data_IF_539428042537
#
_entry.id   IF_539428042537
#
_cell.length_a   1.000
_cell.length_b   1.000
_cell.length_c   1.000
_cell.angle_alpha   90.00
_cell.angle_beta   90.00
_cell.angle_gamma   90.00
#
_symmetry.space_group_name_H-M   'P 1'
#
loop_
_entity.id
_entity.type
_entity.pdbx_description
1 polymer ?
#
# COMPACT_ATOMS: atom_id res chain seq x y z
N UNK A 1 -47.37 10.64 15.85
CA UNK A 1 -46.88 11.39 15.32
C UNK A 1 -45.69 10.36 15.20
N UNK A 2 -45.33 10.34 13.86
CA UNK A 2 -44.01 9.10 13.75
C UNK A 2 -42.96 10.09 13.42
N UNK A 3 -41.83 10.18 14.38
CA UNK A 3 -40.80 10.97 14.50
C UNK A 3 -40.40 10.35 13.20
N UNK A 4 -39.90 10.87 11.76
CA UNK A 4 -38.58 10.78 10.70
C UNK A 4 -37.39 10.26 11.84
N UNK A 5 -36.86 9.09 11.50
CA UNK A 5 -34.97 8.95 11.92
C UNK A 5 -34.63 9.86 10.96
N UNK A 6 -34.32 11.22 11.24
CA UNK A 6 -33.14 12.20 9.80
C UNK A 6 -32.23 10.58 9.89
N UNK A 7 -32.38 10.43 8.40
CA UNK A 7 -30.93 10.32 7.69
C UNK A 7 -29.87 10.23 8.83
N UNK A 8 -28.70 9.88 9.26
CA UNK A 8 -27.65 10.56 9.93
C UNK A 8 -26.45 10.47 9.07
N UNK A 9 -26.67 9.61 8.06
CA UNK A 9 -25.27 9.28 7.05
C UNK A 9 -24.66 10.61 6.20
N UNK A 10 -25.54 11.72 5.47
CA UNK A 10 -24.94 12.63 5.33
C UNK A 10 -24.27 14.15 5.63
N UNK A 11 -23.76 14.06 7.47
CA UNK A 11 -23.46 14.80 7.53
C UNK A 11 -22.25 14.38 8.29
N UNK A 12 -21.54 13.40 8.47
CA UNK A 12 -20.30 13.03 9.49
C UNK A 12 -18.98 13.65 8.97
N UNK A 13 -18.32 14.20 10.09
CA UNK A 13 -17.03 14.42 9.54
C UNK A 13 -15.68 13.51 9.90
N UNK A 14 -15.35 12.86 8.70
CA UNK A 14 -14.15 11.51 8.56
C UNK A 14 -13.01 12.30 8.67
N UNK A 15 -11.85 11.48 9.66
CA UNK A 15 -10.72 11.78 9.13
C UNK A 15 -9.94 10.88 9.24
N UNK A 16 -9.24 10.54 7.81
CA UNK A 16 -8.46 9.66 7.31
C UNK A 16 -7.02 9.42 7.81
N UNK A 17 -6.29 9.05 9.06
CA UNK A 17 -4.78 9.00 8.86
C UNK A 17 -4.10 8.13 7.95
N UNK A 18 -4.51 7.55 6.82
CA UNK A 18 -4.38 6.54 6.34
C UNK A 18 -4.08 6.65 4.57
N UNK A 19 -3.61 6.82 3.79
CA UNK A 19 -3.63 7.04 2.06
C UNK A 19 -4.72 5.85 1.85
N UNK A 20 -3.99 4.75 1.87
CA UNK A 20 -5.32 3.62 1.92
C UNK A 20 -6.75 3.65 2.15
N UNK A 21 -6.86 3.94 3.85
CA UNK A 21 -8.27 4.46 3.93
C UNK A 21 -8.64 5.40 3.18
N UNK A 22 -8.26 6.44 2.94
CA UNK A 22 -9.18 7.74 1.86
C UNK A 22 -9.28 6.97 0.66
N UNK A 23 -8.77 5.83 0.15
CA UNK A 23 -9.31 5.17 -1.15
C UNK A 23 -10.30 4.39 -1.20
N UNK A 24 -9.91 3.63 0.29
CA UNK A 24 -11.03 2.85 0.77
C UNK A 24 -13.05 3.59 0.93
N UNK A 25 -12.59 4.58 1.44
CA UNK A 25 -13.53 5.78 2.14
C UNK A 25 -14.07 5.78 0.55
N UNK A 26 -13.45 6.66 0.01
CA UNK A 26 -13.76 6.93 -1.63
C UNK A 26 -14.39 5.75 -2.31
N UNK A 27 -14.05 4.78 -2.78
CA UNK A 27 -14.59 3.36 -3.02
C UNK A 27 -15.92 3.24 -2.14
N UNK A 28 -16.25 3.60 -1.08
CA UNK A 28 -17.67 3.25 -0.31
C UNK A 28 -18.31 4.89 -0.92
N UNK A 29 -17.78 5.84 -1.37
CA UNK A 29 -18.51 6.74 -1.92
C UNK A 29 -18.89 7.70 -0.95
N UNK A 30 -17.83 8.10 0.15
CA UNK A 30 -18.26 8.60 1.16
C UNK A 30 -17.05 9.72 1.02
N UNK A 31 -16.57 10.27 0.12
CA UNK A 31 -15.24 10.89 -0.07
C UNK A 31 -15.73 12.65 -0.13
N UNK A 32 -16.64 12.95 -0.35
CA UNK A 32 -17.42 14.19 0.26
C UNK A 32 -17.55 14.38 2.17
N UNK A 33 -17.63 13.36 2.94
CA UNK A 33 -17.33 13.53 4.40
C UNK A 33 -15.93 13.51 4.80
N UNK A 34 -15.25 13.54 3.73
CA UNK A 34 -13.78 13.04 4.27
C UNK A 34 -12.92 14.76 4.35
N UNK A 35 -13.03 15.08 5.90
CA UNK A 35 -12.58 16.65 6.06
C UNK A 35 -11.08 17.03 6.84
N UNK A 36 -10.39 15.80 6.99
CA UNK A 36 -9.51 15.50 7.26
C UNK A 36 -8.27 14.25 6.90
N UNK A 37 -7.21 14.53 6.63
CA UNK A 37 -6.48 13.12 5.59
C UNK A 37 -5.00 13.69 6.14
N UNK A 38 -4.13 12.45 5.63
CA UNK A 38 -2.68 13.06 6.07
C UNK A 38 -1.64 13.54 4.78
N UNK A 39 -0.73 14.06 4.86
CA UNK A 39 0.37 14.59 4.27
C UNK A 39 0.51 13.66 2.89
N UNK A 40 0.36 12.66 3.41
CA UNK A 40 0.48 11.58 2.19
C UNK A 40 -0.69 11.12 1.65
N UNK A 41 -1.47 11.41 1.54
CA UNK A 41 -2.96 11.37 0.58
C UNK A 41 -2.88 11.83 -0.51
N UNK A 42 -2.87 11.47 -1.42
CA UNK A 42 -2.21 11.60 -2.97
C UNK A 42 -3.59 11.21 -4.42
N UNK A 43 -4.47 10.59 -3.41
CA UNK A 43 -5.61 10.20 -4.28
C UNK A 43 -6.51 9.46 -3.33
N UNK A 44 -7.82 9.30 -4.14
CA UNK A 44 -7.98 10.02 -5.41
C UNK A 44 -8.53 11.29 -5.04
N UNK A 45 -8.35 11.79 -6.03
CA UNK A 45 -8.38 13.51 -6.10
C UNK A 45 -9.72 13.95 -5.63
N UNK A 46 -11.03 13.39 -5.57
CA UNK A 46 -11.98 14.06 -5.39
C UNK A 46 -12.03 13.76 -3.61
N UNK A 47 -11.52 12.88 -2.96
CA UNK A 47 -11.26 12.85 -1.55
C UNK A 47 -10.67 13.92 -0.96
N UNK A 48 -9.23 14.28 -1.74
CA UNK A 48 -8.61 15.38 -1.33
C UNK A 48 -9.39 16.68 -1.50
N UNK A 49 -10.15 17.12 -1.79
CA UNK A 49 -10.99 18.46 -2.60
C UNK A 49 -11.68 18.99 -1.12
N UNK A 50 -10.97 20.09 -0.68
CA UNK A 50 -11.88 20.15 0.92
C UNK A 50 -11.38 19.56 1.73
N UNK A 51 -10.59 18.67 2.07
CA UNK A 51 -10.43 17.89 3.13
C UNK A 51 -8.69 18.68 3.85
N UNK A 52 -8.75 18.75 5.10
CA UNK A 52 -7.30 19.15 5.58
C UNK A 52 -6.17 18.30 5.86
N UNK A 53 -5.12 18.91 5.96
CA UNK A 53 -3.99 18.26 5.92
C UNK A 53 -4.10 18.13 7.37
N UNK A 54 -4.00 16.71 8.41
CA UNK A 54 -3.93 16.69 9.93
C UNK A 54 -2.38 16.04 10.39
N UNK A 55 -1.94 15.66 9.55
CA UNK A 55 -0.25 15.37 10.06
C UNK A 55 0.56 15.81 9.57
N UNK A 56 1.37 15.71 9.80
CA UNK A 56 3.12 16.26 9.71
C UNK A 56 3.89 14.74 9.88
N UNK A 57 5.33 15.04 9.09
CA UNK A 57 6.47 13.93 9.06
C UNK A 57 7.55 14.73 9.20
N UNK A 58 8.24 14.06 9.82
CA UNK A 58 10.14 14.23 9.46
C UNK A 58 10.53 13.44 8.68
N UNK A 59 10.17 12.83 7.83
CA UNK A 59 10.56 12.14 6.89
C UNK A 59 10.35 13.30 5.17
N UNK A 60 11.19 13.25 5.00
CA UNK A 60 10.77 14.05 3.31
C UNK A 60 11.05 12.79 2.36
N UNK A 61 10.29 12.10 1.41
CA UNK A 61 11.12 10.91 0.55
C UNK A 61 11.55 11.82 -0.51
N UNK A 62 11.02 12.86 -0.89
CA UNK A 62 11.36 13.44 -2.34
C UNK A 62 12.54 14.31 -1.69
N UNK A 63 13.48 14.15 -0.83
CA UNK A 63 14.58 15.04 -0.37
C UNK A 63 15.32 14.37 0.10
N UNK A 64 15.65 13.06 0.65
CA UNK A 64 16.43 11.92 1.35
C UNK A 64 16.84 10.78 0.34
N UNK A 65 17.97 10.42 0.35
CA UNK A 65 18.04 9.24 0.04
C UNK A 65 17.48 8.04 0.66
N UNK A 66 17.73 6.57 0.19
CA UNK A 66 17.21 5.55 1.10
C UNK A 66 17.67 5.33 2.41
N UNK A 67 19.15 5.16 2.07
CA UNK A 67 19.91 5.77 3.17
C UNK A 67 19.43 5.93 4.52
N UNK A 68 19.58 7.85 4.27
CA UNK A 68 19.04 8.49 5.45
C UNK A 68 17.67 8.54 5.43
N UNK A 69 16.70 7.84 4.69
CA UNK A 69 15.28 7.22 5.29
C UNK A 69 15.62 6.22 6.33
N UNK A 70 15.91 4.97 5.78
CA UNK A 70 16.54 3.86 6.44
C UNK A 70 17.09 4.64 7.55
N UNK A 71 17.88 5.07 7.55
CA UNK A 71 18.34 5.31 8.96
C UNK A 71 18.34 6.19 10.44
N UNK A 72 16.61 7.17 10.21
CA UNK A 72 15.91 7.91 10.38
C UNK A 72 14.84 6.69 10.67
N UNK A 73 14.19 6.03 9.95
CA UNK A 73 13.29 5.24 10.41
C UNK A 73 13.70 4.22 11.30
N UNK A 74 15.50 4.06 11.50
CA UNK A 74 15.97 2.72 12.59
C UNK A 74 16.18 3.34 13.72
N UNK A 75 16.88 5.06 13.62
CA UNK A 75 16.80 5.64 14.89
C UNK A 75 15.62 6.14 16.13
N UNK A 76 14.67 6.20 14.71
CA UNK A 76 13.29 6.57 15.95
C UNK A 76 12.42 5.22 16.38
N UNK A 77 12.59 4.21 15.81
CA UNK A 77 12.27 2.62 16.58
C UNK A 77 13.31 2.50 17.51
N UNK A 78 13.95 2.75 17.70
CA UNK A 78 15.31 2.45 18.49
C UNK A 78 15.17 3.24 19.52
N UNK A 79 14.53 4.69 19.04
CA UNK A 79 14.60 5.39 20.77
C UNK A 79 13.16 5.71 21.15
N UNK A 80 12.11 5.33 20.36
CA UNK A 80 10.68 5.23 20.67
C UNK A 80 10.28 6.50 20.47
N UNK A 81 10.61 7.37 19.08
CA UNK A 81 9.76 8.75 18.82
C UNK A 81 9.27 8.12 17.37
N UNK A 82 8.01 8.85 17.38
CA UNK A 82 7.40 9.00 16.05
C UNK A 82 7.58 9.64 15.29
N UNK A 83 7.83 9.45 13.94
CA UNK A 83 8.29 10.54 12.78
C UNK A 83 7.16 11.20 11.98
N UNK A 84 6.26 10.69 12.59
CA UNK A 84 4.75 11.34 12.20
C UNK A 84 3.82 12.09 13.73
N UNK A 85 2.92 12.97 13.37
CA UNK A 85 2.85 13.77 14.70
C UNK A 85 1.64 14.30 14.18
N UNK A 86 0.14 14.91 15.04
CA UNK A 86 -0.82 15.14 14.24
C UNK A 86 -1.21 16.49 14.56
N UNK A 87 -1.62 17.59 13.92
CA UNK A 87 -1.78 19.37 14.06
C UNK A 87 -3.06 19.03 14.77
N UNK A 88 -2.41 19.23 16.03
CA UNK A 88 -3.73 19.72 16.98
C UNK A 88 -4.68 20.63 16.70
N UNK A 89 -3.91 21.73 16.38
CA UNK A 89 -5.28 23.39 16.12
C UNK A 89 -6.18 22.57 14.98
N UNK A 90 -5.44 22.04 13.88
CA UNK A 90 -6.27 21.75 12.86
C UNK A 90 -7.14 20.31 13.09
N UNK A 91 -6.72 19.70 14.01
CA UNK A 91 -8.22 18.37 14.63
C UNK A 91 -9.27 19.31 15.50
N UNK A 92 -8.76 20.11 16.23
CA UNK A 92 -9.80 20.80 16.99
C UNK A 92 -10.70 21.87 16.77
N UNK A 93 -10.30 22.63 15.21
CA UNK A 93 -11.12 23.52 13.90
C UNK A 93 -12.55 22.03 13.60
N UNK A 94 -11.92 20.85 12.86
CA UNK A 94 -12.31 19.71 12.60
C UNK A 94 -13.31 19.34 13.58
N UNK A 95 -13.46 19.18 14.22
CA UNK A 95 -14.06 18.19 15.62
C UNK A 95 -14.72 16.79 14.87
N UNK A 96 -13.58 15.79 14.11
CA UNK A 96 -14.26 14.71 13.62
C UNK A 96 -15.20 13.83 14.31
N UNK A 97 -16.38 13.57 13.88
CA UNK A 97 -17.16 11.99 14.37
C UNK A 97 -16.43 10.77 14.10
N UNK A 98 -15.36 10.80 13.60
CA UNK A 98 -14.81 9.17 13.18
C UNK A 98 -13.59 9.71 12.71
N UNK A 99 -12.31 8.98 13.18
CA UNK A 99 -11.25 9.08 12.92
C UNK A 99 -10.19 7.66 12.52
N UNK A 100 -10.30 7.63 11.18
CA UNK A 100 -9.32 6.20 11.13
C UNK A 100 -8.42 6.48 11.09
N UNK A 101 -7.42 5.11 11.64
CA UNK A 101 -6.19 5.13 11.77
C UNK A 101 -5.57 3.37 11.97
N UNK A 102 -4.36 3.46 12.05
CA UNK A 102 -3.35 2.34 12.47
C UNK A 102 -2.88 1.88 13.70
N UNK A 103 -2.77 0.54 14.26
CA UNK A 103 -1.69 0.59 15.10
C UNK A 103 -0.74 -0.75 14.16
N UNK A 104 -0.67 -1.04 13.03
CA UNK A 104 0.18 -2.11 12.59
C UNK A 104 1.40 -1.58 12.07
N UNK A 105 1.81 -0.48 12.20
CA UNK A 105 3.28 -0.13 11.92
C UNK A 105 3.37 1.47 12.49
N UNK A 106 3.97 1.51 13.59
CA UNK A 106 4.97 3.08 14.02
C UNK A 106 5.57 3.61 13.18
N UNK A 107 5.90 3.04 11.74
CA UNK A 107 7.09 3.79 10.68
C UNK A 107 6.52 4.44 9.74
N UNK A 108 5.03 3.68 9.39
CA UNK A 108 4.32 4.34 8.38
C UNK A 108 3.11 5.83 8.32
N UNK A 109 3.03 5.91 9.80
CA UNK A 109 1.81 6.27 9.84
C UNK A 109 2.40 6.61 11.50
N UNK A 110 1.18 7.57 11.38
CA UNK A 110 1.06 7.75 13.43
C UNK A 110 0.67 7.08 13.85
N UNK A 111 1.65 6.75 15.12
CA UNK A 111 1.40 6.13 16.52
C UNK A 111 -0.15 5.82 16.78
N UNK A 112 -0.87 4.86 17.13
CA UNK A 112 -2.28 4.62 17.56
C UNK A 112 -2.31 5.08 18.93
N UNK A 113 -1.32 4.56 19.55
CA UNK A 113 -1.70 5.22 21.03
C UNK A 113 -0.84 6.50 21.28
N UNK A 114 -0.81 7.58 19.90
CA UNK A 114 -0.92 8.80 19.51
C UNK A 114 -2.11 9.52 19.57
N UNK A 115 -2.16 8.65 18.61
CA UNK A 115 -3.78 9.23 18.06
C UNK A 115 -5.15 8.91 19.28
N UNK A 116 -4.94 8.09 19.95
CA UNK A 116 -5.85 7.66 20.93
C UNK A 116 -5.53 9.01 22.07
N UNK A 117 -4.81 9.32 22.50
CA UNK A 117 -4.11 10.26 23.33
C UNK A 117 -4.15 11.68 23.29
N UNK A 118 -4.20 11.74 22.08
CA UNK A 118 -4.53 13.00 21.23
C UNK A 118 -6.03 13.35 21.56
N UNK A 119 -6.83 12.18 20.83
CA UNK A 119 -8.35 12.41 20.56
C UNK A 119 -9.04 12.56 22.09
N UNK A 120 -8.64 11.54 23.16
CA UNK A 120 -8.98 11.74 24.66
C UNK A 120 -9.09 13.39 25.06
N UNK A 121 -7.80 14.09 24.81
CA UNK A 121 -6.84 15.16 25.01
C UNK A 121 -8.11 16.35 24.53
N UNK A 122 -8.05 16.03 23.72
CA UNK A 122 -8.67 17.36 22.82
C UNK A 122 -10.01 17.66 22.26
N UNK A 123 -10.58 16.40 22.21
CA UNK A 123 -11.97 15.91 21.79
C UNK A 123 -12.75 15.24 22.51
N UNK A 124 -12.35 14.85 23.59
CA UNK A 124 -13.04 14.08 24.69
C UNK A 124 -12.76 12.66 24.23
N UNK A 125 -13.39 11.55 25.08
CA UNK A 125 -13.17 10.17 25.31
C UNK A 125 -14.83 9.51 24.69
N UNK A 126 -14.40 8.46 24.10
CA UNK A 126 -15.56 7.67 23.61
C UNK A 126 -16.34 7.54 24.65
N UNK A 127 -16.27 7.43 26.17
CA UNK A 127 -17.28 7.25 27.32
C UNK A 127 -17.55 8.09 27.88
N UNK A 128 -17.55 9.36 27.17
CA UNK A 128 -18.14 10.89 27.82
C UNK A 128 -18.39 11.55 26.26
N UNK A 129 -19.83 11.52 26.57
CA UNK A 129 -20.62 12.32 25.31
C UNK A 129 -19.44 13.71 24.84
N UNK A 130 -19.05 13.44 22.71
CA UNK A 130 -18.89 14.28 22.40
C UNK A 130 -17.42 13.55 22.07
N UNK A 131 -16.59 12.47 22.02
CA UNK A 131 -15.46 12.39 21.92
C UNK A 131 -15.56 11.25 19.89
N UNK A 132 -14.92 11.38 18.93
CA UNK A 132 -14.47 10.71 18.17
C UNK A 132 -14.71 9.56 18.15
N UNK A 133 -15.45 8.24 17.46
CA UNK A 133 -15.17 6.73 17.37
C UNK A 133 -13.87 6.63 16.33
N UNK A 134 -13.03 5.92 17.25
CA UNK A 134 -11.74 6.00 16.49
C UNK A 134 -11.90 4.58 16.07
N UNK A 135 -11.36 4.28 14.80
CA UNK A 135 -11.08 2.91 13.98
C UNK A 135 -10.31 2.34 13.68
N UNK A 136 -9.46 1.41 14.45
CA UNK A 136 -8.09 0.85 13.69
C UNK A 136 -8.38 -0.30 12.83
N UNK A 137 -7.58 0.06 12.07
CA UNK A 137 -7.14 -0.68 10.74
C UNK A 137 -5.47 -1.72 10.61
N UNK A 138 -5.65 -2.85 10.79
CA UNK A 138 -4.83 -3.88 10.84
C UNK A 138 -4.43 -4.64 9.42
N UNK A 139 -4.53 -4.90 8.34
CA UNK A 139 -4.24 -5.77 7.72
C UNK A 139 -2.93 -6.46 7.37
N UNK A 140 -2.76 -7.65 7.32
CA UNK A 140 -1.64 -8.66 7.54
C UNK A 140 -1.56 -9.24 5.98
N UNK A 141 -2.14 -9.49 5.45
CA UNK A 141 -2.59 -10.04 4.16
C UNK A 141 -3.47 -9.59 3.38
N UNK A 142 -3.93 -10.12 1.97
CA UNK A 142 -4.83 -8.86 1.13
C UNK A 142 -6.43 -9.56 1.53
N UNK A 143 -6.56 -10.65 2.42
CA UNK A 143 -8.19 -11.28 2.66
C UNK A 143 -8.11 -10.37 4.32
N UNK A 144 -7.72 -9.55 5.13
CA UNK A 144 -7.61 -8.58 6.32
C UNK A 144 -7.54 -7.07 5.46
N UNK A 145 -6.83 -7.01 4.05
CA UNK A 145 -7.10 -5.65 3.15
C UNK A 145 -8.74 -5.80 2.92
N UNK A 146 -9.11 -6.85 2.44
CA UNK A 146 -10.56 -6.97 1.89
C UNK A 146 -11.59 -6.67 3.33
N UNK A 147 -11.15 -6.98 4.23
CA UNK A 147 -11.98 -7.03 5.18
C UNK A 147 -12.07 -5.50 5.91
N UNK A 148 -10.96 -4.73 5.74
CA UNK A 148 -11.15 -2.65 5.99
C UNK A 148 -12.22 -2.46 5.40
N UNK A 149 -12.80 -2.94 4.24
CA UNK A 149 -13.90 -2.34 3.43
C UNK A 149 -15.33 -2.85 4.70
N UNK A 150 -15.20 -3.77 5.25
CA UNK A 150 -16.18 -4.54 5.67
C UNK A 150 -16.53 -3.95 7.19
N UNK A 151 -15.21 -3.15 7.77
CA UNK A 151 -15.10 -2.66 9.16
C UNK A 151 -15.64 -1.20 9.06
N UNK A 152 -15.02 -0.64 7.47
CA UNK A 152 -15.23 0.90 7.40
C UNK A 152 -16.65 0.50 7.46
N UNK A 153 -17.28 0.15 6.56
CA UNK A 153 -18.78 -0.09 5.85
C UNK A 153 -19.62 -0.21 7.48
N UNK A 154 -19.16 -1.06 8.12
CA UNK A 154 -20.16 -1.09 9.24
C UNK A 154 -19.82 0.47 10.28
N UNK A 155 -18.71 0.78 10.72
CA UNK A 155 -18.60 2.22 11.32
C UNK A 155 -19.48 3.42 10.51
N UNK A 156 -19.49 3.09 9.37
CA UNK A 156 -20.21 4.32 8.50
C UNK A 156 -21.66 3.51 8.23
N UNK A 157 -22.24 2.58 8.68
CA UNK A 157 -24.02 2.50 8.38
C UNK A 157 -23.89 1.89 6.73
N UNK A 158 -23.06 1.28 5.97
CA UNK A 158 -22.86 1.03 4.66
C UNK A 158 -22.44 -0.37 4.35
N UNK A 159 -22.74 -1.50 5.15
CA UNK A 159 -22.34 -2.71 4.88
C UNK A 159 -22.86 -3.52 3.72
N UNK A 160 -23.66 -3.10 3.20
CA UNK A 160 -24.63 -3.73 2.10
C UNK A 160 -23.27 -3.35 1.00
N UNK A 161 -23.07 -1.70 1.13
CA UNK A 161 -22.28 -1.23 -0.12
C UNK A 161 -21.00 -1.87 -0.26
N UNK A 162 -20.64 -1.82 1.07
CA UNK A 162 -18.79 -2.63 1.99
C UNK A 162 -19.30 -3.55 0.93
N UNK A 163 -19.82 -4.71 1.49
CA UNK A 163 -19.98 -6.22 0.59
C UNK A 163 -20.10 -6.04 -0.88
N UNK A 164 -20.97 -5.33 -1.82
CA UNK A 164 -21.09 -5.34 -2.74
C UNK A 164 -19.62 -5.05 -3.54
N UNK A 165 -18.50 -4.30 -2.76
CA UNK A 165 -17.42 -3.86 -3.03
C UNK A 165 -16.26 -5.06 -2.97
N UNK A 166 -16.65 -5.38 -1.98
CA UNK A 166 -15.36 -6.62 -1.61
C UNK A 166 -15.62 -7.93 -2.80
N UNK A 167 -16.65 -8.35 -2.74
CA UNK A 167 -17.57 -9.02 -3.70
C UNK A 167 -17.06 -8.84 -5.11
N UNK A 168 -16.85 -7.36 -5.50
CA UNK A 168 -16.37 -7.30 -7.02
C UNK A 168 -14.83 -6.95 -7.33
N UNK A 169 -14.41 -6.67 -5.93
CA UNK A 169 -12.63 -6.51 -5.65
C UNK A 169 -12.17 -8.38 -5.90
N UNK A 170 -12.93 -9.09 -5.55
CA UNK A 170 -12.96 -11.12 -5.06
C UNK A 170 -12.98 -11.41 -6.36
N UNK A 171 -13.94 -10.92 -7.58
CA UNK A 171 -14.13 -10.98 -8.71
C UNK A 171 -12.95 -10.58 -9.65
N UNK A 172 -12.22 -9.36 -9.65
CA UNK A 172 -11.40 -9.23 -10.28
C UNK A 172 -10.56 -9.70 -9.92
N UNK A 173 -9.88 -10.00 -9.00
CA UNK A 173 -8.47 -11.23 -8.04
C UNK A 173 -8.88 -12.51 -9.08
N UNK A 174 -9.77 -12.79 -9.10
CA UNK A 174 -10.17 -14.31 -9.41
C UNK A 174 -9.96 -14.03 -11.45
N UNK A 175 -10.57 -12.99 -11.86
CA UNK A 175 -10.40 -12.80 -13.28
C UNK A 175 -8.63 -12.69 -14.05
N UNK A 176 -7.52 -12.07 -12.64
CA UNK A 176 -6.14 -11.76 -13.09
C UNK A 176 -5.63 -13.47 -12.97
N UNK A 177 -6.23 -14.30 -11.81
CA UNK A 177 -5.69 -15.56 -11.61
C UNK A 177 -6.00 -16.54 -12.90
N UNK A 178 -7.02 -16.64 -13.55
CA UNK A 178 -7.99 -17.22 -14.28
C UNK A 178 -7.25 -16.58 -15.62
N UNK A 179 -6.83 -15.45 -16.31
CA UNK A 179 -6.52 -14.95 -17.37
C UNK A 179 -4.60 -15.61 -17.43
N UNK A 180 -4.23 -15.56 -15.96
CA UNK A 180 -2.92 -16.20 -15.85
C UNK A 180 -2.66 -17.49 -16.01
N UNK A 181 -3.69 -18.45 -15.64
CA UNK A 181 -3.54 -19.43 -15.63
C UNK A 181 -4.04 -20.42 -16.91
N UNK A 182 -4.96 -19.50 -17.80
CA UNK A 182 -5.01 -19.85 -19.20
C UNK A 182 -3.59 -19.56 -20.77
N UNK A 183 -2.66 -18.15 -20.02
CA UNK A 183 -1.77 -18.09 -20.47
C UNK A 183 -0.33 -18.67 -20.62
N UNK A 184 -0.42 -19.63 -19.19
CA UNK A 184 0.65 -20.06 -18.79
C UNK A 184 0.69 -21.98 -18.97
N UNK A 185 2.06 -22.35 -19.38
CA UNK A 185 1.28 -23.99 -19.60
C UNK A 185 1.64 -24.79 -18.24
N UNK A 186 0.65 -25.43 -17.80
CA UNK A 186 0.43 -26.03 -16.68
C UNK A 186 1.63 -27.09 -16.55
N UNK A 187 2.41 -27.65 -17.26
CA UNK A 187 3.86 -28.69 -16.90
C UNK A 187 5.06 -27.52 -16.94
N UNK A 188 4.93 -26.37 -17.02
CA UNK A 188 6.06 -25.38 -16.50
C UNK A 188 6.34 -24.91 -15.07
N UNK A 189 6.82 -25.52 -14.51
CA UNK A 189 7.10 -24.57 -13.18
C UNK A 189 7.26 -23.21 -13.19
N UNK A 190 6.52 -23.05 -12.15
CA UNK A 190 5.98 -21.26 -11.92
C UNK A 190 7.02 -20.40 -11.65
N UNK A 191 7.48 -19.34 -12.61
CA UNK A 191 8.47 -18.34 -12.83
C UNK A 191 8.82 -18.40 -11.03
N UNK A 192 10.03 -18.32 -10.68
CA UNK A 192 10.64 -17.31 -9.54
C UNK A 192 11.12 -16.05 -9.66
N UNK A 193 10.26 -15.23 -8.27
CA UNK A 193 10.24 -14.26 -8.63
C UNK A 193 10.28 -13.50 -7.50
N UNK A 194 11.04 -12.33 -7.46
CA UNK A 194 11.28 -11.82 -6.24
C UNK A 194 10.98 -10.19 -6.10
N UNK A 195 10.29 -9.79 -5.48
CA UNK A 195 9.75 -8.51 -5.33
C UNK A 195 10.24 -7.54 -3.88
N UNK A 196 11.01 -6.64 -4.26
CA UNK A 196 11.63 -5.67 -3.51
C UNK A 196 10.71 -4.35 -3.10
N UNK A 197 10.53 -4.36 -1.66
CA UNK A 197 10.03 -3.19 -1.62
C UNK A 197 11.00 -2.27 -0.92
N UNK A 198 12.33 -2.41 -0.81
CA UNK A 198 13.76 -1.79 -0.69
C UNK A 198 14.78 -2.28 -1.36
N UNK A 199 15.79 -1.42 -1.40
CA UNK A 199 16.98 -1.47 -1.76
C UNK A 199 18.38 -1.18 -1.30
N UNK A 200 18.13 -0.93 -0.10
CA UNK A 200 19.24 -0.29 0.52
C UNK A 200 19.09 -0.42 1.86
N UNK A 201 19.03 -1.33 2.83
CA UNK A 201 19.23 -2.44 2.47
C UNK A 201 17.82 -3.62 2.02
N UNK A 202 18.52 -4.53 1.04
CA UNK A 202 17.03 -5.40 0.18
C UNK A 202 15.94 -6.03 1.26
N UNK A 203 15.12 -5.75 1.08
CA UNK A 203 13.71 -6.16 1.87
C UNK A 203 12.67 -6.47 0.96
N UNK A 204 12.35 -8.02 1.18
CA UNK A 204 11.56 -8.67 0.19
C UNK A 204 9.85 -8.16 0.73
N UNK A 205 9.37 -8.22 -0.19
CA UNK A 205 7.70 -7.31 0.55
C UNK A 205 7.33 -8.81 0.99
N UNK A 206 6.82 -8.09 2.63
CA UNK A 206 5.90 -9.31 3.24
C UNK A 206 4.34 -8.74 3.01
N UNK A 207 3.58 -9.20 4.31
CA UNK A 207 2.14 -9.04 3.94
C UNK A 207 1.25 -9.24 3.07
N UNK A 208 0.36 -8.52 2.42
CA UNK A 208 -0.35 -8.80 1.32
C UNK A 208 0.53 -8.67 -0.06
N UNK A 209 1.91 -8.66 -0.15
CA UNK A 209 2.34 -9.01 -1.41
C UNK A 209 2.44 -10.42 -2.04
N UNK A 210 2.64 -11.12 -1.06
CA UNK A 210 2.42 -12.73 -0.82
C UNK A 210 1.22 -13.48 -1.93
N UNK A 211 0.41 -12.19 -1.32
CA UNK A 211 -0.95 -13.22 -1.83
C UNK A 211 -1.14 -12.53 -3.28
N UNK A 212 -0.48 -11.47 -3.81
CA UNK A 212 -0.40 -10.98 -5.19
C UNK A 212 0.13 -11.90 -6.18
N UNK A 213 1.24 -12.00 -5.21
CA UNK A 213 2.40 -13.23 -6.22
C UNK A 213 1.66 -14.28 -6.52
N UNK A 214 1.17 -14.79 -5.56
CA UNK A 214 0.54 -16.45 -5.52
C UNK A 214 -0.73 -16.29 -6.52
N UNK A 215 -1.56 -15.04 -6.69
CA UNK A 215 -2.78 -14.99 -7.51
C UNK A 215 -2.14 -14.75 -8.79
N UNK A 216 -0.66 -13.65 -9.19
CA UNK A 216 -0.26 -13.78 -10.54
C UNK A 216 0.30 -14.70 -11.06
N UNK A 217 0.49 -15.87 -10.12
CA UNK A 217 1.16 -17.00 -10.36
C UNK A 217 2.49 -17.46 -10.71
N UNK A 218 3.12 -16.84 -9.96
CA UNK A 218 4.94 -16.68 -9.36
C UNK A 218 5.25 -17.37 -7.92
N UNK A 219 6.38 -17.69 -8.40
CA UNK A 219 6.89 -18.63 -7.27
C UNK A 219 7.97 -17.74 -6.52
N UNK A 220 7.25 -17.29 -5.25
CA UNK A 220 7.60 -16.10 -4.58
C UNK A 220 7.50 -17.02 -3.01
N UNK A 221 9.51 -16.79 -2.55
CA UNK A 221 10.00 -17.81 -1.59
C UNK A 221 10.28 -17.35 -0.13
N UNK A 222 10.72 -15.53 0.09
CA UNK A 222 11.54 -15.27 1.04
C UNK A 222 10.19 -14.53 2.43
N UNK A 223 8.80 -14.45 1.96
CA UNK A 223 7.73 -14.64 2.48
C UNK A 223 6.67 -15.60 2.91
N UNK A 224 6.12 -15.72 3.80
CA UNK A 224 4.13 -16.27 3.93
C UNK A 224 3.24 -15.04 3.97
N UNK A 225 2.28 -15.11 3.58
CA UNK A 225 1.03 -14.82 3.42
C UNK A 225 1.03 -13.88 5.31
N UNK A 226 0.66 -12.84 5.01
CA UNK A 226 0.89 -12.05 6.73
C UNK A 226 1.90 -11.82 7.31
N UNK A 227 3.00 -12.53 6.85
CA UNK A 227 4.49 -12.20 7.44
C UNK A 227 5.23 -10.79 6.99
N UNK A 228 5.49 -10.34 7.79
CA UNK A 228 6.11 -8.81 7.57
C UNK A 228 7.35 -9.13 6.87
N UNK A 229 8.14 -7.98 5.94
CA UNK A 229 8.85 -7.50 4.85
C UNK A 229 10.01 -8.12 5.64
N UNK A 230 11.05 -8.93 4.81
CA UNK A 230 11.99 -9.65 5.26
C UNK A 230 13.10 -8.85 5.19
N UNK A 231 14.39 -8.26 5.63
CA UNK A 231 16.16 -8.37 5.31
C UNK A 231 16.47 -9.46 4.03
N UNK A 232 16.67 -8.95 3.40
CA UNK A 232 17.83 -10.39 2.57
C UNK A 232 19.16 -9.63 2.56
N UNK A 233 19.95 -11.24 2.23
CA UNK A 233 21.28 -10.82 2.66
C UNK A 233 21.75 -10.16 1.06
N UNK A 234 23.13 -10.09 1.13
CA UNK A 234 23.36 -10.05 -0.45
C UNK A 234 23.60 -11.58 -0.61
N UNK A 235 24.09 -12.39 0.03
CA UNK A 235 24.46 -13.75 -0.28
C UNK A 235 23.05 -14.73 -0.62
N UNK A 236 22.05 -14.32 -0.06
CA UNK A 236 20.76 -14.89 -0.04
C UNK A 236 20.05 -15.01 -1.54
N UNK A 237 20.21 -13.62 -1.88
CA UNK A 237 19.64 -13.12 -3.27
C UNK A 237 20.29 -13.83 -3.65
N UNK A 238 21.44 -13.58 -4.31
CA UNK A 238 22.44 -14.59 -5.42
C UNK A 238 22.02 -15.76 -5.42
N UNK A 239 21.92 -16.27 -4.27
CA UNK A 239 21.68 -18.05 -4.04
C UNK A 239 20.59 -18.46 -4.94
N UNK A 240 19.31 -17.47 -4.61
CA UNK A 240 18.05 -17.69 -5.18
C UNK A 240 18.24 -17.25 -6.73
N UNK A 241 18.67 -16.40 -7.08
CA UNK A 241 19.01 -16.07 -8.78
C UNK A 241 17.52 -16.02 -9.30
N UNK A 242 16.80 -15.60 -9.08
CA UNK A 242 15.15 -15.34 -9.96
C UNK A 242 15.58 -14.73 -10.95
N UNK A 243 14.12 -15.64 -11.85
CA UNK A 243 13.78 -15.48 -13.40
C UNK A 243 13.05 -13.76 -13.14
N UNK A 244 12.68 -13.23 -12.47
CA UNK A 244 12.21 -11.93 -12.46
C UNK A 244 12.45 -11.26 -10.98
N UNK A 245 12.81 -9.83 -11.31
CA UNK A 245 12.70 -9.14 -10.06
C UNK A 245 12.15 -7.90 -10.40
N UNK A 246 11.24 -8.02 -9.55
CA UNK A 246 10.15 -6.54 -9.33
C UNK A 246 10.55 -5.63 -8.06
N UNK A 247 10.29 -4.50 -8.45
CA UNK A 247 11.43 -3.72 -7.60
C UNK A 247 9.89 -2.21 -7.33
N UNK A 248 9.40 -2.38 -6.31
CA UNK A 248 8.67 -1.23 -6.05
C UNK A 248 8.55 -0.40 -4.44
N UNK A 249 9.69 0.53 -4.14
CA UNK A 249 10.09 0.99 -3.52
C UNK A 249 9.05 1.24 -2.42
N UNK A 250 8.12 1.46 -0.87
CA UNK A 250 7.55 1.54 0.02
C UNK A 250 7.77 3.42 -0.70
N UNK A 251 6.81 4.29 -0.80
CA UNK A 251 5.97 5.83 -0.84
C UNK A 251 7.13 6.44 -2.12
N UNK A 252 7.78 5.47 -2.78
CA UNK A 252 8.32 5.85 -4.28
C UNK A 252 7.27 5.51 -5.57
N UNK A 253 7.50 7.02 -6.38
CA UNK A 253 6.68 6.89 -7.58
C UNK A 253 7.31 5.95 -8.29
N UNK A 254 6.91 5.75 -9.58
CA UNK A 254 7.35 4.96 -10.59
C UNK A 254 8.97 5.36 -10.76
N UNK A 255 8.50 6.85 -11.11
CA UNK A 255 10.54 7.28 -11.44
C UNK A 255 10.98 7.74 -10.89
N UNK A 256 10.71 7.79 -9.34
CA UNK A 256 12.06 7.70 -8.09
C UNK A 256 12.66 6.49 -8.30
N UNK A 257 11.35 5.10 -8.28
CA UNK A 257 11.78 3.77 -8.05
C UNK A 257 12.83 3.16 -9.29
N UNK A 258 12.44 3.99 -10.34
CA UNK A 258 13.17 3.31 -11.68
C UNK A 258 14.55 4.09 -11.48
N UNK A 259 15.13 4.97 -11.22
CA UNK A 259 16.38 5.84 -11.13
C UNK A 259 17.00 5.62 -9.68
N UNK A 260 16.60 5.19 -8.79
CA UNK A 260 17.17 5.05 -7.63
C UNK A 260 17.37 3.88 -7.52
N UNK A 261 16.74 2.87 -8.19
CA UNK A 261 16.66 0.94 -8.35
C UNK A 261 18.18 1.16 -9.07
N UNK A 262 18.78 1.74 -10.39
CA UNK A 262 19.50 1.72 -11.24
C UNK A 262 21.20 1.65 -10.32
N UNK A 263 20.93 3.31 -9.47
CA UNK A 263 21.98 3.61 -9.03
C UNK A 263 22.80 2.79 -7.85
N UNK A 264 21.57 2.09 -7.29
CA UNK A 264 21.57 1.31 -5.49
C UNK A 264 22.13 0.23 -6.50
N UNK A 265 21.11 -0.52 -7.19
CA UNK A 265 22.03 -2.34 -7.41
C UNK A 265 22.92 -1.83 -8.37
N UNK A 266 23.83 -0.83 -9.17
CA UNK A 266 25.20 -0.32 -9.61
C UNK A 266 26.24 -0.78 -8.93
N UNK A 267 25.58 -0.40 -7.53
CA UNK A 267 27.17 -0.50 -6.45
C UNK A 267 27.43 -2.19 -6.09
N UNK A 268 26.52 -3.19 -6.77
CA UNK A 268 26.42 -4.37 -6.66
C UNK A 268 27.36 -5.04 -7.95
N UNK A 269 28.55 -5.64 -7.60
CA UNK A 269 29.22 -6.15 -8.88
C UNK A 269 28.90 -7.85 -9.56
N UNK A 270 28.14 -8.63 -8.45
CA UNK A 270 27.33 -9.48 -8.67
C UNK A 270 25.88 -8.91 -9.20
N UNK A 271 25.40 -7.82 -9.45
CA UNK A 271 23.95 -7.51 -9.64
C UNK A 271 24.13 -8.30 -11.64
N UNK A 272 25.09 -7.96 -11.90
CA UNK A 272 24.93 -8.09 -13.52
C UNK A 272 24.98 -9.57 -13.82
N UNK A 273 25.51 -10.46 -13.10
CA UNK A 273 25.49 -12.00 -13.11
C UNK A 273 24.03 -12.63 -12.98
N UNK A 274 22.57 -12.22 -12.78
CA UNK A 274 22.01 -13.23 -11.90
C UNK A 274 21.30 -13.32 -13.37
N UNK A 275 20.12 -14.30 -13.67
CA UNK A 275 19.22 -14.65 -14.70
C UNK A 275 18.09 -13.31 -14.94
N UNK A 276 17.53 -12.69 -14.08
CA UNK A 276 16.89 -11.88 -14.24
C UNK A 276 17.12 -10.59 -15.15
N UNK A 277 18.91 -10.12 -14.42
CA UNK A 277 19.53 -9.07 -15.06
C UNK A 277 19.67 -9.51 -16.24
N UNK A 278 20.17 -11.06 -16.73
CA UNK A 278 20.69 -10.96 -18.15
C UNK A 278 19.48 -11.03 -18.77
N UNK A 279 18.22 -11.49 -19.16
CA UNK A 279 17.17 -11.44 -19.58
C UNK A 279 16.51 -10.35 -19.92
N UNK A 280 16.72 -9.37 -19.36
CA UNK A 280 16.48 -7.98 -18.69
C UNK A 280 14.72 -8.21 -18.32
N UNK A 281 14.48 -9.54 -17.36
CA UNK A 281 13.65 -9.10 -16.23
C UNK A 281 13.55 -8.40 -15.54
N UNK A 282 13.94 -7.18 -15.27
CA UNK A 282 13.89 -6.34 -13.71
C UNK A 282 12.79 -5.08 -14.63
N UNK A 283 11.77 -5.40 -13.93
CA UNK A 283 10.80 -3.61 -13.62
C UNK A 283 10.73 -2.99 -12.37
N UNK A 284 11.03 -2.02 -12.54
CA UNK A 284 10.80 -0.91 -11.58
C UNK A 284 9.13 -0.54 -11.53
N UNK A 285 8.66 -0.72 -10.23
CA UNK A 285 7.25 -0.06 -10.26
C UNK A 285 7.11 1.00 -9.29
N UNK A 286 5.89 1.27 -9.57
CA UNK A 286 5.01 2.64 -8.85
C UNK A 286 4.66 1.93 -6.96
N UNK A 287 5.44 2.03 -6.16
CA UNK A 287 5.41 1.09 -5.07
C UNK A 287 4.45 1.57 -4.60
N UNK A 288 4.38 3.18 -4.85
CA UNK A 288 3.27 4.69 -4.16
C UNK A 288 1.93 4.26 -4.31
N UNK A 289 1.99 4.04 -5.64
CA UNK A 289 0.39 3.95 -5.95
C UNK A 289 -0.03 2.15 -5.53
N UNK A 290 0.82 1.44 -5.87
CA UNK A 290 0.33 0.27 -6.19
C UNK A 290 0.43 -1.15 -4.91
N UNK A 291 1.23 -0.68 -3.87
CA UNK A 291 1.72 -1.90 -3.26
C UNK A 291 1.95 -1.41 -1.90
N UNK A 292 2.72 -0.27 -1.31
CA UNK A 292 3.01 0.31 0.12
C UNK A 292 1.19 0.70 0.75
N UNK A 293 -0.01 0.53 0.06
CA UNK A 293 -1.08 1.07 0.96
C UNK A 293 -2.12 -0.32 0.82
N UNK A 294 -2.01 -0.73 1.60
CA UNK A 294 -3.34 -1.96 1.67
C UNK A 294 -4.85 -1.39 1.50
N UNK A 295 -5.29 -1.20 0.24
CA UNK A 295 -6.32 -0.31 -0.78
C UNK A 295 -6.78 -1.20 -2.07
N UNK A 296 -7.37 -0.36 -2.61
CA UNK A 296 -8.13 -1.14 -3.85
C UNK A 296 -7.45 -1.14 -4.92
N UNK A 297 -6.00 -0.16 -4.98
CA UNK A 297 -5.61 -0.23 -5.88
C UNK A 297 -4.40 -1.32 -5.74
N UNK A 298 -4.34 -2.24 -5.07
CA UNK A 298 -3.20 -3.63 -5.09
C UNK A 298 -4.32 -4.15 -5.78
N UNK A 299 -4.98 -4.54 -6.26
CA UNK A 299 -5.93 -5.03 -7.54
C UNK A 299 -5.00 -4.96 -8.91
N UNK A 300 -4.56 -3.77 -9.24
CA UNK A 300 -3.50 -3.06 -10.33
C UNK A 300 -2.59 -3.05 -9.89
N UNK A 301 -1.75 -3.18 -9.02
CA UNK A 301 -0.20 -3.77 -7.98
C UNK A 301 -0.67 -5.64 -9.02
N UNK A 302 -1.36 -6.12 -8.45
CA UNK A 302 -1.78 -7.89 -8.92
C UNK A 302 -1.77 -8.04 -10.54
N UNK A 303 -2.53 -7.22 -11.37
CA UNK A 303 -2.44 -7.19 -12.55
C UNK A 303 -1.00 -6.88 -12.94
N UNK A 304 -0.47 -5.63 -12.71
CA UNK A 304 0.78 -5.16 -13.13
C UNK A 304 2.10 -6.32 -12.75
N UNK A 305 1.54 -7.10 -11.55
CA UNK A 305 2.73 -8.22 -11.22
C UNK A 305 2.52 -8.99 -12.29
N UNK A 306 1.35 -9.14 -12.89
CA UNK A 306 1.26 -10.96 -13.92
C UNK A 306 1.46 -10.28 -15.51
N UNK A 307 1.42 -8.84 -15.59
CA UNK A 307 1.86 -8.43 -17.16
C UNK A 307 3.50 -8.09 -17.34
N UNK A 308 4.13 -8.03 -15.96
CA UNK A 308 5.51 -8.20 -15.93
C UNK A 308 6.15 -9.59 -16.26
N UNK A 309 5.74 -10.34 -15.33
CA UNK A 309 6.10 -12.20 -15.23
C UNK A 309 5.88 -12.98 -16.74
N UNK A 310 4.37 -12.56 -17.26
CA UNK A 310 3.59 -13.36 -18.16
C UNK A 310 3.26 -13.02 -19.23
N UNK A 311 3.76 -11.38 -19.53
CA UNK A 311 4.12 -10.63 -20.53
C UNK A 311 3.54 -10.02 -21.15
N UNK A 312 3.20 -8.83 -22.08
CA UNK A 312 2.12 -7.86 -22.43
C UNK A 312 0.96 -8.73 -23.43
N UNK A 313 0.64 -9.86 -23.53
CA UNK A 313 -0.32 -10.66 -24.33
C UNK A 313 -1.44 -10.47 -23.03
N UNK A 314 -1.31 -10.78 -21.66
CA UNK A 314 -1.62 -11.09 -20.09
C UNK A 314 -2.11 -9.54 -19.75
N UNK A 315 -1.16 -8.68 -20.33
CA UNK A 315 -1.19 -7.13 -19.73
C UNK A 315 -2.39 -6.63 -20.62
N UNK A 316 -2.74 -6.97 -22.11
CA UNK A 316 -3.23 -6.75 -23.31
C UNK A 316 -5.21 -7.34 -22.32
N UNK A 317 -4.86 -8.44 -22.34
CA UNK A 317 -6.42 -9.56 -21.96
C UNK A 317 -6.52 -8.51 -20.90
N UNK A 318 -6.07 -8.35 -19.44
CA UNK A 318 -6.73 -7.68 -18.61
C UNK A 318 -6.93 -6.59 -18.77
N UNK A 319 -6.37 -5.69 -19.64
CA UNK A 319 -6.54 -4.10 -19.91
C UNK A 319 -5.67 -3.38 -19.37
N UNK A 320 -5.88 -1.73 -18.99
CA UNK A 320 -4.98 -1.02 -18.48
C UNK A 320 -6.05 -0.68 -17.41
N UNK A 321 -6.64 -1.25 -16.78
CA UNK A 321 -7.67 -1.02 -16.06
C UNK A 321 -7.11 -1.73 -14.89
N UNK A 322 -7.01 -3.27 -14.71
CA UNK A 322 -6.45 -3.82 -14.14
C UNK A 322 -5.08 -4.16 -14.24
N UNK A 323 -4.07 -3.74 -15.28
CA UNK A 323 -2.89 -3.89 -15.61
C UNK A 323 -2.00 -2.61 -16.07
N UNK A 324 -2.45 -1.43 -15.84
CA UNK A 324 -1.92 -0.48 -16.10
C UNK A 324 -0.59 -0.17 -16.63
N UNK A 325 -0.19 -0.45 -17.79
CA UNK A 325 1.42 -0.26 -18.63
C UNK A 325 1.94 1.55 -17.81
N UNK A 326 1.22 2.18 -17.90
CA UNK A 326 2.13 3.50 -16.89
C UNK A 326 2.48 3.15 -15.27
N UNK A 327 2.46 2.14 -14.73
CA UNK A 327 2.63 1.76 -13.07
C UNK A 327 4.24 0.93 -13.33
N UNK A 328 4.46 0.49 -14.54
CA UNK A 328 5.93 0.22 -14.92
C UNK A 328 6.93 0.63 -15.35
N UNK A 329 8.16 0.03 -15.48
CA UNK A 329 9.25 0.49 -16.61
C UNK A 329 10.06 -0.86 -16.27
N UNK A 330 10.55 -0.89 -17.34
CA UNK A 330 11.60 -1.92 -17.55
C UNK A 330 13.30 -1.50 -17.14
N UNK A 331 13.62 -2.52 -16.70
CA UNK A 331 15.33 -1.74 -16.91
C UNK A 331 16.40 -3.41 -17.44
N UNK A 332 16.96 -2.46 -18.48
CA UNK A 332 17.76 -3.37 -19.03
C UNK A 332 19.38 -3.38 -18.87
N UNK A 333 20.17 -4.25 -19.18
CA UNK A 333 21.84 -4.25 -18.63
C UNK A 333 22.26 -2.96 -19.18
N UNK A 334 22.16 -2.51 -20.62
CA UNK A 334 22.79 -1.50 -20.30
C UNK A 334 22.30 -0.06 -19.72
N UNK A 335 21.42 -0.76 -18.59
CA UNK A 335 21.06 0.58 -18.04
C UNK A 335 22.25 0.99 -16.96
N UNK A 336 22.99 -0.77 -16.49
CA UNK A 336 23.71 -0.18 -14.88
C UNK A 336 25.03 -0.03 -15.77
N UNK A 337 25.03 0.43 -16.68
CA UNK A 337 26.77 0.64 -17.18
C UNK A 337 27.14 2.37 -16.45
#
# INVERSE_FOLDING_TARGET
MTTSKKDKSCDLKIVSLLPSITEVLSTLGVEDQIVGITHECDYPHAALAGAQIVTRSDISPYKMSQEEIHQKVTGSLLNGHSLYGLNHPVLLDIQPDIVFTQSLCDVCAVSFGVVVDTCAKLLGSDDKEGGPTIVSLEPNNLSDVLQTFQVAGRALGLEDKAQQVVDGLKGQFALIRETVQQHIDGNQPKPVVEFLEWHEPFFSGGHWIVDLMEIAGCDYRMCQSGDRSAAISDEDFQAMDPDYILIGPCGFSLDRAFNDTIVSVSKRPWWKSLRAVKNGNVYALDGNSYYARPGPRLLQGCGLIARCVHGEEVGKTLGEELAPSSGMKRITLDMYS
#
